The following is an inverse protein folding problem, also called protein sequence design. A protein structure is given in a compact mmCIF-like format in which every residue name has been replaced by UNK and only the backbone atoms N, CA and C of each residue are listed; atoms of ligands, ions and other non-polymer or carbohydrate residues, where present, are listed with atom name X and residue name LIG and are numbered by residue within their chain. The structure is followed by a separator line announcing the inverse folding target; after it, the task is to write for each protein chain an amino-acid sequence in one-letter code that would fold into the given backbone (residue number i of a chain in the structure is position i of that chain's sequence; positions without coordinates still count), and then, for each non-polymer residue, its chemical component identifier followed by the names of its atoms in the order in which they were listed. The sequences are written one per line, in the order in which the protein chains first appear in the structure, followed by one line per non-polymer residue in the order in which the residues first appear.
data_IF_235800181393
#
_entry.id   IF_235800181393
#
_cell.length_a   1.000
_cell.length_b   1.000
_cell.length_c   1.000
_cell.angle_alpha   90.00
_cell.angle_beta   90.00
_cell.angle_gamma   90.00
#
_symmetry.space_group_name_H-M   'P 1'
#
loop_
_entity.id
_entity.type
_entity.pdbx_description
1 polymer ?
#
# COMPACT_ATOMS: atom_id res chain seq x y z
N UNK A 1 27.04 -1.59 -74.59
CA UNK A 1 25.58 -1.88 -74.16
C UNK A 1 25.78 -2.48 -72.76
N UNK A 2 24.58 -0.60 -72.29
CA UNK A 2 25.50 -1.08 -70.95
C UNK A 2 24.13 -0.51 -70.14
N UNK A 3 23.21 -0.75 -69.72
CA UNK A 3 21.98 0.25 -68.57
C UNK A 3 22.55 0.80 -67.83
N UNK A 4 22.32 2.19 -67.92
CA UNK A 4 22.53 2.93 -67.09
C UNK A 4 21.52 2.71 -66.05
N UNK A 5 21.43 2.51 -64.79
CA UNK A 5 20.26 2.54 -63.76
C UNK A 5 20.47 3.57 -63.29
N UNK A 6 19.24 4.61 -63.01
CA UNK A 6 19.22 5.33 -62.15
C UNK A 6 19.28 5.68 -60.83
N UNK A 7 20.02 6.37 -60.12
CA UNK A 7 19.57 6.36 -58.75
C UNK A 7 18.55 6.31 -58.58
N UNK A 8 17.99 5.51 -57.40
CA UNK A 8 16.59 5.68 -56.84
C UNK A 8 16.56 7.09 -55.52
N UNK A 9 15.45 7.67 -55.60
CA UNK A 9 15.32 9.63 -55.57
C UNK A 9 15.53 9.16 -54.16
N UNK A 10 15.43 9.88 -52.90
CA UNK A 10 15.91 9.93 -51.94
C UNK A 10 14.95 10.23 -51.03
N UNK A 11 13.71 9.95 -51.51
CA UNK A 11 12.04 9.97 -50.60
C UNK A 11 11.89 7.68 -50.78
N UNK A 12 12.15 7.58 -51.57
CA UNK A 12 12.75 5.78 -51.45
C UNK A 12 13.21 5.23 -50.88
N UNK A 13 14.47 5.88 -50.83
CA UNK A 13 15.21 5.41 -49.55
C UNK A 13 14.77 5.95 -47.60
N UNK A 14 14.20 6.95 -47.67
CA UNK A 14 13.73 6.99 -46.69
C UNK A 14 12.70 6.17 -46.28
N UNK A 15 11.76 5.33 -47.01
CA UNK A 15 10.77 4.73 -46.46
C UNK A 15 10.88 3.12 -46.27
N UNK A 16 12.19 2.99 -46.88
CA UNK A 16 13.03 1.66 -46.60
C UNK A 16 13.51 1.91 -45.22
N UNK A 17 14.40 2.80 -44.73
CA UNK A 17 14.83 2.59 -43.89
C UNK A 17 13.91 2.46 -42.40
N UNK A 18 12.66 3.38 -42.69
CA UNK A 18 12.21 3.28 -41.70
C UNK A 18 10.62 1.81 -41.75
N UNK A 19 10.75 1.15 -42.59
CA UNK A 19 10.25 0.44 -42.64
C UNK A 19 11.23 -1.08 -42.16
N UNK A 20 12.57 -1.33 -42.63
CA UNK A 20 13.32 -1.76 -41.80
C UNK A 20 13.37 -1.52 -40.45
N UNK A 21 13.54 -0.21 -39.92
CA UNK A 21 13.66 -0.07 -38.43
C UNK A 21 12.26 -0.51 -37.77
N UNK A 22 11.42 -0.55 -38.21
CA UNK A 22 9.83 -1.02 -37.79
C UNK A 22 9.86 -2.29 -37.54
N UNK A 23 10.43 -3.35 -38.22
CA UNK A 23 10.72 -4.69 -38.75
C UNK A 23 11.50 -4.90 -37.31
N UNK A 24 12.61 -4.80 -37.24
CA UNK A 24 13.77 -4.82 -35.69
C UNK A 24 13.20 -4.18 -34.56
N UNK A 25 12.07 -3.53 -34.61
CA UNK A 25 11.62 -2.98 -33.37
C UNK A 25 10.37 -4.01 -33.24
N UNK A 26 9.52 -4.50 -33.84
CA UNK A 26 8.90 -5.53 -33.78
C UNK A 26 9.45 -6.95 -33.46
N UNK A 27 10.21 -7.48 -34.09
CA UNK A 27 11.32 -8.22 -33.80
C UNK A 27 11.60 -8.19 -32.15
N UNK A 28 12.42 -7.37 -31.84
CA UNK A 28 12.43 -7.10 -30.46
C UNK A 28 11.38 -7.11 -29.52
N UNK A 29 10.34 -6.61 -29.78
CA UNK A 29 8.82 -6.25 -28.85
C UNK A 29 8.39 -8.25 -28.88
N UNK A 30 8.82 -8.76 -29.76
CA UNK A 30 8.23 -10.25 -30.03
C UNK A 30 9.51 -11.14 -28.81
N UNK A 31 10.55 -11.01 -29.08
CA UNK A 31 11.53 -11.57 -28.38
C UNK A 31 11.99 -11.56 -26.66
N UNK A 32 11.37 -9.69 -26.73
CA UNK A 32 10.87 -9.57 -24.77
C UNK A 32 9.79 -10.53 -24.51
N UNK A 33 8.37 -10.15 -24.99
CA UNK A 33 7.36 -11.05 -24.97
C UNK A 33 7.48 -12.73 -24.56
N UNK A 34 8.45 -13.31 -25.28
CA UNK A 34 9.15 -14.45 -25.34
C UNK A 34 9.90 -14.96 -24.09
N UNK A 35 10.79 -14.04 -23.82
CA UNK A 35 11.31 -13.82 -22.37
C UNK A 35 10.37 -13.86 -21.12
N UNK A 36 9.48 -13.20 -21.13
CA UNK A 36 8.21 -13.11 -19.86
C UNK A 36 7.52 -14.00 -19.86
N UNK A 37 7.62 -15.36 -20.58
CA UNK A 37 6.79 -16.60 -20.22
C UNK A 37 7.05 -17.63 -19.64
N UNK A 38 8.51 -17.46 -19.11
CA UNK A 38 9.36 -18.79 -18.83
C UNK A 38 8.98 -18.63 -17.07
N UNK A 39 7.70 -19.53 -16.94
CA UNK A 39 7.33 -19.64 -15.51
C UNK A 39 8.60 -20.19 -14.57
N UNK A 40 8.47 -19.78 -13.40
CA UNK A 40 9.57 -20.50 -12.34
C UNK A 40 8.97 -21.63 -11.65
N UNK A 41 10.07 -22.69 -11.90
CA UNK A 41 9.41 -23.56 -11.25
C UNK A 41 9.55 -23.78 -9.53
N UNK A 42 8.29 -24.43 -8.98
CA UNK A 42 8.03 -24.69 -7.23
C UNK A 42 9.18 -25.26 -7.08
N UNK A 43 9.72 -24.53 -5.64
CA UNK A 43 11.14 -24.97 -4.61
C UNK A 43 10.11 -25.81 -3.95
N UNK A 44 10.79 -26.98 -3.77
CA UNK A 44 10.14 -28.41 -2.73
C UNK A 44 10.06 -28.13 -1.28
N UNK A 45 9.06 -27.99 -0.99
CA UNK A 45 9.40 -27.98 0.87
C UNK A 45 9.21 -29.14 1.59
N UNK A 46 10.81 -28.82 2.50
CA UNK A 46 10.90 -29.87 3.39
C UNK A 46 9.56 -30.39 4.31
N UNK A 47 9.44 -31.75 4.05
CA UNK A 47 8.45 -32.24 5.19
C UNK A 47 9.37 -32.39 6.73
N UNK A 48 8.49 -32.14 8.15
CA UNK A 48 9.36 -32.66 9.06
C UNK A 48 9.23 -33.79 9.58
N UNK A 49 10.23 -34.46 9.80
CA UNK A 49 9.94 -36.48 10.61
C UNK A 49 9.71 -35.93 12.02
N UNK A 50 8.97 -36.54 12.52
CA UNK A 50 8.23 -36.85 13.60
C UNK A 50 8.13 -38.38 13.92
N UNK A 51 9.14 -39.09 14.39
CA UNK A 51 9.10 -40.28 15.36
C UNK A 51 9.21 -40.44 16.49
N UNK A 52 8.25 -41.60 16.76
CA UNK A 52 7.46 -41.37 17.81
C UNK A 52 8.15 -42.28 19.29
N UNK A 53 8.07 -42.30 20.19
CA UNK A 53 8.32 -42.97 21.31
C UNK A 53 7.00 -43.30 22.48
N UNK A 54 7.14 -44.27 22.68
CA UNK A 54 5.83 -45.28 23.32
C UNK A 54 6.57 -45.25 24.86
N UNK A 55 5.96 -45.67 25.64
CA UNK A 55 5.26 -46.95 26.79
C UNK A 55 5.03 -46.99 28.11
N UNK A 56 4.36 -48.06 28.84
CA UNK A 56 3.84 -48.64 29.62
C UNK A 56 3.76 -47.50 31.11
N UNK A 57 2.21 -47.80 31.76
CA UNK A 57 2.12 -48.92 32.46
C UNK A 57 2.33 -49.30 33.79
N UNK A 58 1.64 -49.80 34.56
CA UNK A 58 1.09 -50.19 36.52
C UNK A 58 1.48 -48.97 37.06
N UNK A 59 0.86 -48.92 38.16
CA UNK A 59 0.18 -50.17 38.82
C UNK A 59 0.05 -49.37 40.91
N UNK A 60 -0.93 -49.35 41.47
CA UNK A 60 -1.66 -48.94 42.19
C UNK A 60 -1.37 -49.51 44.24
N UNK A 61 -1.49 -48.17 45.05
CA UNK A 61 -1.32 -48.12 46.06
C UNK A 61 -0.42 -48.33 47.06
N UNK A 62 -0.33 -48.18 48.13
CA UNK A 62 -1.82 -47.50 49.47
C UNK A 62 -1.31 -46.21 50.33
N UNK A 63 -2.52 -45.86 50.35
CA UNK A 63 -3.10 -45.26 51.69
C UNK A 63 -2.21 -44.05 52.61
N UNK A 64 -2.37 -43.30 52.38
CA UNK A 64 -2.10 -42.43 53.62
C UNK A 64 -3.55 -41.29 54.01
N UNK A 65 -3.25 -41.96 56.19
CA UNK A 65 -3.85 -41.19 56.76
C UNK A 65 -5.15 -39.98 57.11
N UNK A 66 -5.74 -39.85 57.02
CA UNK A 66 -6.97 -38.19 57.33
C UNK A 66 -6.73 -37.84 58.17
N UNK A 67 -5.34 -36.52 57.77
CA UNK A 67 -5.00 -35.60 58.43
C UNK A 67 -6.37 -34.44 58.80
N UNK A 68 -6.44 -34.21 60.39
CA UNK A 68 -7.56 -33.51 60.33
C UNK A 68 -7.74 -31.79 59.42
N UNK A 69 -9.06 -32.00 59.30
CA UNK A 69 -9.35 -30.70 58.53
C UNK A 69 -9.22 -29.41 58.87
N UNK A 70 -8.18 -28.17 58.46
CA UNK A 70 -8.22 -26.99 59.23
C UNK A 70 -9.44 -26.56 58.98
N UNK A 71 -10.14 -25.70 60.11
CA UNK A 71 -11.33 -24.61 60.37
C UNK A 71 -11.41 -23.69 59.43
N UNK A 72 -12.29 -23.69 58.65
CA UNK A 72 -12.25 -22.61 57.47
C UNK A 72 -12.32 -21.10 58.24
N UNK A 73 -10.74 -20.58 57.40
CA UNK A 73 -11.02 -18.98 58.06
C UNK A 73 -11.67 -18.00 57.09
N UNK A 74 -12.25 -17.02 57.89
CA UNK A 74 -13.34 -16.14 57.17
C UNK A 74 -12.28 -15.85 56.07
N UNK A 75 -13.01 -15.83 54.95
CA UNK A 75 -12.69 -15.25 53.68
C UNK A 75 -12.79 -13.92 53.62
N UNK A 76 -11.78 -13.31 53.54
CA UNK A 76 -12.18 -11.95 53.59
C UNK A 76 -13.42 -11.24 52.32
N UNK A 77 -13.98 -10.33 52.43
CA UNK A 77 -15.12 -10.32 51.14
C UNK A 77 -13.94 -9.69 49.70
N UNK A 78 -14.58 -10.07 49.02
CA UNK A 78 -13.71 -9.57 47.47
C UNK A 78 -13.38 -8.26 47.00
N UNK A 79 -12.70 -8.09 47.19
CA UNK A 79 -11.85 -6.46 47.03
C UNK A 79 -12.51 -6.51 45.59
N UNK A 80 -13.59 -5.28 45.80
CA UNK A 80 -13.97 -4.94 44.71
C UNK A 80 -12.87 -4.78 43.37
N UNK A 81 -12.98 -5.63 42.33
CA UNK A 81 -12.33 -5.46 41.09
C UNK A 81 -12.59 -3.76 40.66
N UNK A 82 -11.33 -2.85 40.71
CA UNK A 82 -11.28 -1.72 39.83
C UNK A 82 -12.44 -1.65 38.20
N UNK A 83 -13.11 -1.71 38.14
CA UNK A 83 -14.16 -1.39 36.86
C UNK A 83 -12.76 -1.20 35.91
N UNK A 84 -12.18 -1.48 34.34
CA UNK A 84 -11.69 -1.05 33.68
C UNK A 84 -12.29 0.28 33.48
N UNK A 85 -11.17 1.24 33.70
CA UNK A 85 -11.79 2.75 32.79
C UNK A 85 -11.33 2.48 31.29
N UNK A 86 -12.35 2.43 30.40
CA UNK A 86 -11.88 2.50 29.41
C UNK A 86 -10.85 3.54 28.67
N UNK A 87 -9.56 3.23 29.08
CA UNK A 87 -8.95 4.67 28.66
C UNK A 87 -7.97 3.82 27.17
N UNK A 88 -8.97 4.03 26.04
CA UNK A 88 -8.40 4.58 25.09
C UNK A 88 -7.42 6.00 25.31
N UNK A 89 -6.45 5.43 25.92
CA UNK A 89 -5.06 6.39 25.91
C UNK A 89 -4.93 6.78 23.80
N UNK A 90 -5.63 7.10 23.43
CA UNK A 90 -4.97 8.13 21.66
C UNK A 90 -3.27 8.24 22.05
N UNK A 91 -2.53 7.40 22.36
CA UNK A 91 -1.38 7.06 22.17
C UNK A 91 -0.64 7.92 21.19
N UNK A 92 -0.10 8.73 20.49
CA UNK A 92 -0.12 10.08 19.53
C UNK A 92 -0.10 9.42 18.33
N UNK A 93 -1.03 9.23 17.50
CA UNK A 93 -1.46 9.55 15.83
C UNK A 93 0.69 9.82 15.38
N UNK A 94 1.21 8.95 15.03
CA UNK A 94 2.48 9.11 14.51
C UNK A 94 2.86 7.54 13.87
N UNK A 95 1.48 6.72 13.34
CA UNK A 95 1.81 5.66 12.47
C UNK A 95 1.78 6.24 11.20
N UNK A 96 2.23 5.68 9.85
CA UNK A 96 2.10 6.08 8.41
C UNK A 96 0.53 5.90 8.49
N UNK A 97 -0.09 4.60 8.74
CA UNK A 97 -1.59 4.23 8.67
C UNK A 97 -2.69 4.85 9.29
N UNK A 98 -2.14 5.16 10.48
CA UNK A 98 -3.16 6.38 11.00
C UNK A 98 -3.30 7.49 10.42
N UNK A 99 -1.89 8.37 9.86
CA UNK A 99 -2.51 9.41 9.13
C UNK A 99 -2.62 9.41 7.63
N UNK A 100 -2.76 8.61 6.90
CA UNK A 100 -3.25 7.74 6.15
C UNK A 100 -5.09 8.18 6.69
N UNK A 101 -5.41 7.43 7.58
CA UNK A 101 -6.63 7.68 8.04
C UNK A 101 -7.27 8.69 8.14
N UNK A 102 -6.36 9.54 8.56
CA UNK A 102 -6.88 11.14 8.67
C UNK A 102 -6.88 12.06 6.96
N UNK A 103 -6.30 11.81 6.06
CA UNK A 103 -5.79 12.03 5.42
C UNK A 103 -7.25 11.28 4.37
N UNK A 104 -7.63 9.91 4.27
CA UNK A 104 -9.09 9.70 3.94
C UNK A 104 -9.90 9.29 4.85
N UNK A 105 -10.21 10.28 5.58
CA UNK A 105 -11.58 10.02 6.83
C UNK A 105 -12.84 9.01 5.74
N UNK A 106 -12.87 7.33 6.55
CA UNK A 106 -14.20 6.88 6.21
C UNK A 106 -15.58 7.67 6.96
N UNK A 107 -16.17 8.01 6.12
CA UNK A 107 -17.20 8.77 6.51
C UNK A 107 -18.31 7.60 7.15
N UNK A 108 -18.69 8.15 7.83
CA UNK A 108 -20.07 6.71 8.42
C UNK A 108 -20.94 7.59 8.19
N UNK A 109 -21.15 8.41 7.44
CA UNK A 109 -22.20 8.98 6.99
C UNK A 109 -22.35 8.44 5.18
N UNK A 110 -21.73 7.88 4.29
CA UNK A 110 -21.94 7.67 3.35
C UNK A 110 -21.46 8.24 2.13
N UNK A 111 -20.18 9.43 2.31
CA UNK A 111 -19.46 10.27 1.42
C UNK A 111 -18.39 10.86 2.02
N UNK A 112 -17.39 10.00 2.31
CA UNK A 112 -16.09 10.74 2.82
C UNK A 112 -14.89 11.48 1.66
N UNK A 113 -14.83 13.01 2.40
CA UNK A 113 -13.59 13.47 1.23
C UNK A 113 -12.59 14.08 1.96
N UNK A 114 -11.54 13.85 1.36
CA UNK A 114 -10.35 13.38 1.60
C UNK A 114 -9.78 14.90 2.49
N UNK A 115 -8.72 14.55 3.01
CA UNK A 115 -8.35 16.27 3.85
C UNK A 115 -7.50 17.29 2.75
N UNK A 116 -8.21 18.27 3.31
CA UNK A 116 -7.80 19.67 1.89
C UNK A 116 -8.62 19.03 0.56
N UNK A 117 -10.01 19.09 0.12
CA UNK A 117 -10.60 18.78 -0.99
C UNK A 117 -11.30 20.19 -1.00
N UNK A 118 -11.14 20.65 -0.16
CA UNK A 118 -11.47 21.94 -0.66
C UNK A 118 -10.43 23.46 -0.76
N UNK A 119 -9.05 22.95 -0.96
CA UNK A 119 -7.86 23.34 -1.01
C UNK A 119 -6.87 23.85 -0.20
N UNK A 120 -7.54 23.85 0.97
CA UNK A 120 -7.05 24.30 2.67
C UNK A 120 -6.86 22.91 2.99
N UNK A 121 -5.73 22.48 3.13
CA UNK A 121 -4.93 21.78 3.72
C UNK A 121 -4.41 21.75 5.18
N UNK A 122 -5.17 23.26 5.90
CA UNK A 122 -5.04 23.35 7.22
C UNK A 122 -5.38 21.82 8.43
N UNK A 123 -4.55 21.79 9.11
CA UNK A 123 -4.45 20.20 10.31
C UNK A 123 -4.11 18.98 9.15
N UNK A 124 -4.08 18.74 8.13
CA UNK A 124 -3.61 17.93 6.93
C UNK A 124 -2.81 17.24 7.20
N UNK A 125 -2.17 16.17 7.45
CA UNK A 125 -0.81 15.72 7.84
C UNK A 125 0.08 15.53 6.09
N UNK A 126 -0.08 16.52 5.73
CA UNK A 126 0.78 17.05 4.66
C UNK A 126 1.93 17.47 4.46
N UNK A 127 2.88 17.18 3.60
CA UNK A 127 3.96 18.24 3.52
C UNK A 127 3.49 19.39 2.41
N UNK A 128 4.46 20.51 2.43
CA UNK A 128 4.55 21.33 1.35
C UNK A 128 4.09 21.14 0.12
N UNK A 129 4.99 20.23 0.03
CA UNK A 129 5.57 19.54 -1.66
C UNK A 129 3.83 18.72 -2.06
N UNK A 130 3.72 18.28 -1.26
CA UNK A 130 2.26 17.75 -1.62
C UNK A 130 1.16 18.23 -1.88
N UNK A 131 1.02 19.82 -1.00
CA UNK A 131 -0.56 20.79 -1.02
C UNK A 131 0.21 21.32 -2.57
N UNK A 132 1.68 21.68 -3.11
CA UNK A 132 1.77 22.25 -3.93
C UNK A 132 1.51 21.14 -5.38
N UNK A 133 1.45 20.27 -5.09
CA UNK A 133 1.11 19.54 -6.53
C UNK A 133 -0.29 19.22 -6.35
N UNK A 134 -0.93 18.95 -5.25
CA UNK A 134 -2.27 19.14 -5.40
C UNK A 134 -3.31 19.95 -5.68
N UNK A 135 -2.38 21.39 -5.42
CA UNK A 135 -3.03 22.94 -5.87
C UNK A 135 -2.84 22.86 -7.42
N UNK A 136 -1.62 22.45 -8.09
CA UNK A 136 -1.58 22.32 -9.19
C UNK A 136 -2.30 21.65 -10.50
N UNK A 137 -2.70 20.27 -9.63
CA UNK A 137 -3.59 19.59 -9.94
C UNK A 137 -4.99 20.00 -10.31
N UNK A 138 -5.67 20.71 -9.07
CA UNK A 138 -6.82 21.34 -9.29
C UNK A 138 -6.97 22.59 -10.33
N UNK A 139 -5.89 23.27 -11.12
CA UNK A 139 -5.92 23.84 -11.62
C UNK A 139 -6.52 23.51 -12.98
N UNK A 140 -5.76 22.12 -13.60
CA UNK A 140 -6.60 21.81 -14.73
C UNK A 140 -7.34 20.60 -14.58
N UNK A 141 -7.82 20.61 -13.06
CA UNK A 141 -8.92 19.02 -12.86
C UNK A 141 -10.05 19.83 -12.05
N UNK A 142 -10.42 20.74 -12.33
CA UNK A 142 -11.58 21.48 -11.63
C UNK A 142 -12.92 20.79 -11.23
N UNK A 143 -13.25 20.05 -12.15
CA UNK A 143 -13.87 18.76 -12.19
C UNK A 143 -13.91 17.75 -11.10
N UNK A 144 -12.09 17.61 -10.91
CA UNK A 144 -12.21 16.09 -9.65
C UNK A 144 -12.75 17.17 -8.14
N UNK A 145 -13.37 16.71 -7.34
CA UNK A 145 -13.00 17.21 -6.15
C UNK A 145 -11.91 16.57 -5.58
N UNK A 146 -11.40 15.76 -5.63
CA UNK A 146 -10.55 15.06 -4.83
C UNK A 146 -9.08 15.02 -5.20
N UNK A 147 -8.12 15.89 -5.04
CA UNK A 147 -6.93 16.21 -5.33
C UNK A 147 -5.83 14.79 -5.22
N UNK A 148 -5.83 14.47 -4.09
CA UNK A 148 -5.14 13.93 -3.24
C UNK A 148 -5.32 12.09 -3.73
N UNK A 149 -6.37 11.81 -4.03
CA UNK A 149 -6.94 10.09 -4.59
C UNK A 149 -7.07 10.46 -6.11
N UNK A 150 -7.22 11.73 -6.58
CA UNK A 150 -7.49 12.17 -7.92
C UNK A 150 -8.82 11.36 -8.42
N UNK A 151 -9.38 11.29 -7.36
CA UNK A 151 -10.92 10.51 -7.90
C UNK A 151 -11.77 11.50 -8.80
N UNK A 152 -13.23 11.05 -9.25
CA UNK A 152 -13.86 11.80 -9.49
C UNK A 152 -14.94 12.18 -8.61
N UNK A 153 -15.02 11.24 -7.86
CA UNK A 153 -15.94 10.92 -6.82
C UNK A 153 -15.63 10.78 -5.73
N UNK A 154 -16.36 11.59 -4.46
CA UNK A 154 -16.39 11.21 -3.51
C UNK A 154 -16.41 9.51 -3.33
N UNK A 155 -15.49 8.88 -1.80
CA UNK A 155 -15.64 7.47 -1.24
C UNK A 155 -16.70 7.31 -0.40
N UNK A 156 -17.20 6.18 -0.22
CA UNK A 156 -17.69 5.68 0.82
C UNK A 156 -17.04 5.01 2.41
N UNK A 157 -15.89 4.55 1.81
CA UNK A 157 -14.75 3.93 2.86
C UNK A 157 -13.44 4.20 2.53
N UNK A 158 -12.67 3.70 3.51
CA UNK A 158 -11.12 4.16 2.96
C UNK A 158 -10.91 3.22 4.05
N UNK A 159 -10.13 2.14 3.77
CA UNK A 159 -9.28 1.40 4.04
C UNK A 159 -7.77 1.59 3.92
N UNK A 160 -7.18 1.93 4.77
CA UNK A 160 -5.35 1.80 4.97
C UNK A 160 -4.21 0.74 5.50
N UNK A 161 -3.47 0.37 4.93
CA UNK A 161 -2.61 -0.58 5.27
C UNK A 161 -1.16 -0.44 4.88
N UNK A 162 -0.31 0.37 5.69
CA UNK A 162 1.20 0.24 5.60
C UNK A 162 1.64 -1.27 4.73
N UNK A 163 1.97 -0.59 3.64
CA UNK A 163 2.95 -1.48 2.84
C UNK A 163 4.42 -0.88 2.25
N UNK A 164 5.37 -1.15 2.92
CA UNK A 164 6.44 -0.23 2.91
C UNK A 164 7.50 -1.45 1.26
N UNK A 165 6.62 -2.26 0.79
CA UNK A 165 7.54 -2.85 -0.62
C UNK A 165 6.95 -2.36 -1.92
N UNK A 166 6.00 -1.02 -1.72
CA UNK A 166 5.33 -0.08 -2.37
C UNK A 166 6.61 1.13 -2.70
N UNK A 167 7.24 1.24 -1.45
CA UNK A 167 7.66 2.63 -1.59
C UNK A 167 8.70 2.54 -3.09
N UNK A 168 9.00 3.68 -3.73
CA UNK A 168 10.12 3.78 -4.82
C UNK A 168 11.41 2.88 -4.37
N UNK A 169 12.13 1.79 -5.70
CA UNK A 169 13.42 1.65 -4.96
C UNK A 169 14.28 2.19 -4.67
N UNK A 170 14.79 3.41 -4.30
CA UNK A 170 15.81 4.40 -4.09
C UNK A 170 15.07 4.63 -2.44
N UNK A 171 14.28 4.10 -1.98
CA UNK A 171 13.53 4.42 -1.02
C UNK A 171 13.10 3.42 0.17
N UNK A 172 13.14 2.35 -0.25
CA UNK A 172 13.19 0.94 0.36
C UNK A 172 14.13 0.67 1.61
N UNK A 173 13.89 0.92 2.43
CA UNK A 173 14.45 0.26 4.16
C UNK A 173 15.02 1.51 5.03
N UNK A 174 14.57 2.50 4.54
CA UNK A 174 15.17 4.43 4.66
C UNK A 174 13.87 3.95 6.03
N UNK A 175 14.15 4.18 7.05
CA UNK A 175 13.07 4.42 8.26
C UNK A 175 12.17 5.78 8.05
N UNK A 176 12.86 6.92 7.49
CA UNK A 176 12.15 7.80 7.65
C UNK A 176 11.55 7.70 6.06
N UNK A 177 10.95 6.83 5.40
CA UNK A 177 9.84 6.87 4.37
C UNK A 177 9.29 5.60 4.80
N UNK A 178 7.85 6.12 4.33
CA UNK A 178 6.89 4.69 4.28
C UNK A 178 5.81 4.96 3.02
N UNK A 179 5.42 3.59 2.89
CA UNK A 179 3.91 3.33 1.79
C UNK A 179 2.82 2.77 2.43
N UNK A 180 2.07 3.68 2.47
CA UNK A 180 0.43 3.34 2.70
C UNK A 180 -0.12 3.01 1.31
N UNK A 181 -0.87 1.65 1.22
CA UNK A 181 -1.87 1.53 0.18
C UNK A 181 -3.45 1.55 0.81
N UNK A 182 -3.72 2.56 -0.26
CA UNK A 182 -5.33 3.15 0.38
C UNK A 182 -5.85 2.57 -0.78
N UNK A 183 -7.07 1.54 0.12
CA UNK A 183 -8.64 1.46 -0.92
C UNK A 183 -9.57 1.76 -0.48
N UNK A 184 -9.90 2.57 -1.71
CA UNK A 184 -11.18 4.03 -1.50
C UNK A 184 -12.36 2.94 -2.13
N UNK A 185 -13.75 2.50 -1.40
CA UNK A 185 -14.82 2.36 -2.13
C UNK A 185 -15.63 3.27 -2.92
N UNK A 186 -15.83 3.17 -3.93
CA UNK A 186 -16.24 4.34 -5.14
C UNK A 186 -17.80 3.99 -5.54
N UNK A 187 -18.58 4.73 -6.03
CA UNK A 187 -19.70 4.52 -6.61
C UNK A 187 -19.15 3.34 -8.48
N UNK A 188 -18.07 3.63 -8.86
CA UNK A 188 -17.79 3.00 -9.65
C UNK A 188 -17.02 1.48 -9.41
N UNK A 189 -16.90 1.49 -8.08
CA UNK A 189 -16.02 0.07 -7.58
C UNK A 189 -14.93 0.32 -6.77
N UNK A 190 -14.20 -0.28 -6.36
CA UNK A 190 -13.03 -0.38 -5.57
C UNK A 190 -11.66 0.27 -6.13
N UNK A 191 -10.97 1.20 -6.02
CA UNK A 191 -9.68 1.75 -6.07
C UNK A 191 -9.00 1.76 -5.19
N UNK A 192 -7.39 1.66 -5.70
CA UNK A 192 -6.41 1.27 -4.63
C UNK A 192 -5.31 2.22 -5.36
N UNK A 193 -4.60 3.35 -4.33
CA UNK A 193 -3.67 4.39 -4.61
C UNK A 193 -2.99 3.62 -3.58
N UNK A 194 -1.47 4.83 -3.54
CA UNK A 194 -0.16 4.49 -2.55
C UNK A 194 -0.31 6.06 -2.35
N UNK A 195 -0.12 6.30 -0.71
CA UNK A 195 0.51 7.37 0.12
C UNK A 195 1.52 7.36 0.59
N UNK A 196 2.60 7.95 -0.20
CA UNK A 196 4.47 8.12 0.24
C UNK A 196 4.47 8.81 1.89
N UNK A 197 4.66 8.61 2.60
CA UNK A 197 4.94 9.43 3.65
C UNK A 197 6.31 9.73 3.86
N UNK A 198 6.74 10.59 4.34
CA UNK A 198 8.32 11.22 5.01
C UNK A 198 7.90 11.52 6.54
N UNK A 199 9.12 11.11 7.58
CA UNK A 199 9.21 11.55 8.97
C UNK A 199 9.44 12.76 8.92
N UNK A 200 9.17 13.55 9.55
CA UNK A 200 9.90 15.06 9.79
C UNK A 200 9.99 15.51 11.04
N UNK A 201 10.80 15.97 11.97
CA UNK A 201 10.58 16.01 13.09
C UNK A 201 9.88 15.40 13.92
N UNK A 202 10.32 13.89 13.68
CA UNK A 202 9.51 13.03 14.35
C UNK A 202 7.97 12.50 13.81
N UNK A 203 7.28 13.39 12.89
CA UNK A 203 6.09 13.29 12.72
C UNK A 203 5.96 12.56 11.18
N UNK A 204 5.12 11.51 11.11
CA UNK A 204 4.77 11.70 9.88
C UNK A 204 3.56 12.39 8.77
N UNK A 205 4.34 12.86 7.45
CA UNK A 205 3.39 13.49 6.43
C UNK A 205 3.03 12.89 5.51
N UNK A 206 2.24 12.82 4.80
CA UNK A 206 1.77 12.28 3.65
C UNK A 206 2.81 13.60 2.31
N UNK A 207 3.80 12.61 1.59
CA UNK A 207 4.46 14.13 0.74
C UNK A 207 4.25 13.55 -1.11
N UNK A 208 3.68 12.54 -0.98
CA UNK A 208 3.07 11.76 -2.58
C UNK A 208 1.71 11.41 -2.41
N UNK A 209 1.44 11.05 -3.65
CA UNK A 209 0.49 9.75 -3.86
C UNK A 209 0.64 9.43 -5.41
N UNK A 210 0.03 7.62 -5.28
CA UNK A 210 0.19 7.47 -6.76
C UNK A 210 -0.54 6.42 -6.87
N UNK A 211 -1.21 6.06 -8.16
CA UNK A 211 -1.95 4.72 -8.63
C UNK A 211 -1.46 4.29 -9.97
N UNK A 212 -1.99 2.85 -9.65
CA UNK A 212 -1.41 2.22 -10.82
C UNK A 212 0.10 1.82 -11.14
N UNK A 213 0.94 2.92 -11.37
CA UNK A 213 2.29 2.78 -11.25
C UNK A 213 3.03 4.05 -10.71
N UNK A 214 3.93 3.53 -10.33
CA UNK A 214 4.95 4.06 -9.09
C UNK A 214 5.45 5.97 -9.91
N UNK A 215 5.15 5.29 -11.01
CA UNK A 215 5.79 6.83 -11.86
C UNK A 215 4.67 7.83 -11.59
N UNK A 216 3.37 7.77 -11.73
CA UNK A 216 2.27 8.47 -11.48
C UNK A 216 1.98 9.34 -10.30
N UNK A 217 3.27 9.57 -9.47
CA UNK A 217 2.87 10.65 -8.70
C UNK A 217 2.25 11.88 -9.19
N UNK A 218 1.48 12.44 -7.93
CA UNK A 218 0.55 13.35 -8.11
C UNK A 218 1.28 14.70 -8.07
N UNK A 219 3.29 14.93 -7.79
CA UNK A 219 4.26 15.94 -8.33
C UNK A 219 4.47 15.64 -9.48
N UNK A 220 4.28 14.71 -9.86
CA UNK A 220 5.27 14.28 -11.00
C UNK A 220 4.37 15.77 -12.63
N UNK A 221 5.49 15.77 -13.45
CA UNK A 221 5.10 16.59 -14.47
C UNK A 221 3.69 16.75 -15.62
N UNK A 222 2.95 15.04 -15.27
CA UNK A 222 1.74 14.92 -15.71
C UNK A 222 0.96 13.97 -15.31
N UNK A 223 0.64 13.87 -13.66
CA UNK A 223 -0.25 12.70 -13.09
C UNK A 223 -1.57 12.14 -14.37
N UNK A 224 -2.13 11.38 -14.38
CA UNK A 224 -2.75 11.17 -14.66
C UNK A 224 -3.81 10.96 -13.39
N UNK A 225 -5.09 11.07 -13.42
CA UNK A 225 -5.99 10.49 -12.87
C UNK A 225 -6.39 8.68 -12.16
N UNK A 226 -6.67 8.97 -11.13
CA UNK A 226 -7.44 7.46 -10.51
C UNK A 226 -8.59 7.41 -10.94
#
# INVERSE_FOLDING_TARGET
MAPGGLPPSRWTWQRLVVIAGAVVVVGLVLAAIVLATRKPAPSPTPQAIVTPSASASASPSPSDTPTPSPTPTATAPPTATPKPTPTATITPQNTPTQQAGLLFPANGSGTGSECGANGTYTGCPVTSHLIGAANQWRTHNASTPQPLCRCPSTYSSAFAQQNDTLLPPGDQGNPDRAAVQVSLTLSSGTENMVVLFVRQGGTWLADDTYCGSRMNTLSSGAPTTC
#
